data_IF_688443742317
#
_entry.id   IF_688443742317
#
_cell.length_a   1.000
_cell.length_b   1.000
_cell.length_c   1.000
_cell.angle_alpha   90.00
_cell.angle_beta   90.00
_cell.angle_gamma   90.00
#
_symmetry.space_group_name_H-M   'P 1'
#
loop_
_entity.id
_entity.type
_entity.pdbx_description
1 polymer ?
#
# COMPACT_ATOMS: atom_id res chain seq x y z
N UNK A 1 11.48 18.65 1.56
CA UNK A 1 13.17 18.01 2.15
C UNK A 1 14.76 18.41 1.40
N UNK A 2 14.17 18.14 0.42
CA UNK A 2 15.75 18.46 -0.74
C UNK A 2 16.30 19.94 -0.20
N UNK A 3 15.21 20.89 -0.36
CA UNK A 3 15.38 22.62 -0.42
C UNK A 3 15.76 22.78 1.23
N UNK A 4 15.68 21.69 2.42
CA UNK A 4 15.84 22.00 3.24
C UNK A 4 17.42 22.37 3.82
N UNK A 5 18.39 20.80 3.17
CA UNK A 5 19.74 20.51 3.40
C UNK A 5 20.19 21.81 2.01
N UNK A 6 19.70 22.20 1.34
CA UNK A 6 20.76 23.20 0.12
C UNK A 6 20.40 24.66 1.15
N UNK A 7 19.75 25.12 1.91
CA UNK A 7 19.37 25.92 2.87
C UNK A 7 21.02 25.56 3.87
N UNK A 8 20.82 24.55 4.29
CA UNK A 8 21.51 24.45 5.61
C UNK A 8 23.08 24.36 5.11
N UNK A 9 23.54 24.45 4.07
CA UNK A 9 24.46 24.38 3.52
C UNK A 9 25.11 26.23 3.19
N UNK A 10 24.28 26.65 2.32
CA UNK A 10 24.02 27.87 2.14
C UNK A 10 24.22 28.79 3.03
N UNK A 11 23.58 28.45 4.57
CA UNK A 11 23.17 29.45 5.41
C UNK A 11 24.51 29.76 6.35
N UNK A 12 25.30 28.42 6.25
CA UNK A 12 26.68 28.13 6.63
C UNK A 12 28.01 28.91 6.46
N UNK A 13 27.70 29.76 5.24
CA UNK A 13 28.25 30.95 4.57
C UNK A 13 27.97 32.26 4.62
N UNK A 14 26.78 32.45 5.17
CA UNK A 14 26.26 33.79 6.07
C UNK A 14 25.90 34.22 6.73
N UNK A 15 26.66 33.76 7.85
CA UNK A 15 26.70 34.56 9.41
C UNK A 15 27.92 35.93 9.18
N UNK A 16 26.98 37.14 9.43
CA UNK A 16 27.89 38.23 9.54
C UNK A 16 28.87 39.22 9.03
N UNK A 17 28.52 40.16 8.09
CA UNK A 17 28.73 41.44 7.91
C UNK A 17 28.01 41.93 6.31
N UNK A 18 28.01 42.78 6.06
CA UNK A 18 27.16 43.40 5.06
C UNK A 18 28.01 43.00 3.57
N UNK A 19 27.44 43.02 2.66
CA UNK A 19 28.36 41.97 1.19
C UNK A 19 28.46 44.03 0.82
N UNK A 20 30.26 43.62 0.79
CA UNK A 20 31.21 45.10 0.24
C UNK A 20 30.86 44.29 -0.92
N UNK A 21 31.10 44.77 -2.17
CA UNK A 21 31.07 44.53 -3.86
C UNK A 21 32.44 43.59 -4.03
N UNK A 22 32.44 42.64 -4.59
CA UNK A 22 33.46 41.41 -4.27
C UNK A 22 34.73 42.76 -5.10
N UNK A 23 35.74 42.77 -4.21
CA UNK A 23 37.27 43.64 -4.75
C UNK A 23 38.06 42.35 -5.95
N UNK A 24 37.86 42.59 -7.15
CA UNK A 24 38.45 41.87 -8.41
C UNK A 24 39.63 42.59 -8.53
N UNK A 25 40.56 41.44 -7.90
CA UNK A 25 41.90 42.05 -8.47
C UNK A 25 42.91 41.63 -9.41
N UNK A 26 42.42 41.70 -10.59
CA UNK A 26 43.20 41.39 -11.83
C UNK A 26 44.42 41.53 -12.05
N UNK A 27 45.13 40.20 -11.83
CA UNK A 27 46.96 40.22 -11.59
C UNK A 27 47.09 39.47 -13.08
N UNK A 28 47.89 40.58 -13.73
CA UNK A 28 48.13 39.96 -14.90
C UNK A 28 49.52 38.87 -14.55
N UNK A 29 49.33 37.94 -15.01
CA UNK A 29 51.04 36.96 -15.39
C UNK A 29 51.74 37.37 -16.13
N UNK A 30 52.75 38.23 -16.03
CA UNK A 30 53.39 38.53 -17.13
C UNK A 30 53.52 36.84 -17.87
N UNK A 31 53.52 37.09 -19.16
CA UNK A 31 53.93 35.89 -19.89
C UNK A 31 52.77 35.45 -20.89
N UNK A 32 51.18 35.39 -20.00
CA UNK A 32 50.30 34.64 -20.81
C UNK A 32 49.10 35.17 -20.50
N UNK A 33 48.20 35.34 -21.81
CA UNK A 33 46.74 35.70 -21.64
C UNK A 33 45.47 34.84 -20.41
N UNK A 34 46.16 34.91 -19.74
CA UNK A 34 44.96 33.96 -18.45
C UNK A 34 45.01 34.93 -17.37
N UNK A 35 43.94 35.19 -17.27
CA UNK A 35 43.21 36.02 -15.82
C UNK A 35 43.25 35.05 -15.19
N UNK A 36 43.90 34.84 -13.75
CA UNK A 36 43.78 34.26 -12.58
C UNK A 36 42.38 35.27 -11.94
N UNK A 37 41.03 34.21 -11.63
CA UNK A 37 40.47 35.04 -10.47
C UNK A 37 40.55 34.31 -9.87
N UNK A 38 41.61 34.93 -8.65
CA UNK A 38 41.54 34.92 -7.51
C UNK A 38 40.08 35.12 -6.83
N UNK A 39 39.65 34.57 -6.27
CA UNK A 39 38.22 34.26 -5.67
C UNK A 39 38.82 34.56 -4.08
N UNK A 40 39.25 36.05 -3.45
CA UNK A 40 39.37 36.04 -2.35
C UNK A 40 38.26 35.31 -1.44
N UNK A 41 38.57 33.93 -1.05
CA UNK A 41 37.42 33.27 -0.15
C UNK A 41 38.54 33.40 1.02
N UNK A 42 38.32 34.17 1.74
CA UNK A 42 37.85 34.51 3.41
C UNK A 42 37.08 33.22 3.81
N UNK A 43 37.78 31.87 3.59
CA UNK A 43 37.57 30.83 4.44
C UNK A 43 37.83 31.68 6.16
N UNK A 44 36.73 32.22 6.34
CA UNK A 44 36.64 32.28 7.95
C UNK A 44 36.69 30.82 8.74
N UNK A 45 37.76 30.15 8.62
CA UNK A 45 37.87 28.47 9.07
C UNK A 45 37.00 28.74 10.73
N UNK A 46 36.04 28.01 10.76
CA UNK A 46 35.60 27.93 11.99
C UNK A 46 36.32 27.15 12.89
N UNK A 47 36.67 28.23 14.10
CA UNK A 47 37.89 27.95 14.88
C UNK A 47 37.49 26.32 15.27
N UNK A 48 38.73 25.77 14.85
CA UNK A 48 39.24 24.46 15.26
C UNK A 48 38.34 23.52 16.18
N UNK A 49 37.81 23.98 17.46
CA UNK A 49 37.69 23.49 18.64
C UNK A 49 35.71 23.55 17.76
N UNK A 50 35.13 24.12 17.05
CA UNK A 50 33.69 24.06 16.50
C UNK A 50 34.06 23.37 15.16
N UNK A 51 34.62 23.28 14.65
CA UNK A 51 35.15 22.36 13.56
C UNK A 51 34.70 20.83 13.93
N UNK A 52 35.50 20.59 15.48
CA UNK A 52 35.86 19.33 15.67
C UNK A 52 34.52 19.08 16.69
N UNK A 53 33.77 19.62 17.07
CA UNK A 53 32.14 19.79 17.64
C UNK A 53 31.33 19.16 16.56
N UNK A 54 31.12 19.87 14.91
CA UNK A 54 30.25 19.58 14.22
C UNK A 54 30.85 18.19 13.62
N UNK A 55 31.78 18.21 13.54
CA UNK A 55 32.37 16.50 13.08
C UNK A 55 31.85 15.65 14.07
N UNK A 56 32.44 15.79 15.18
CA UNK A 56 31.59 14.73 16.13
C UNK A 56 30.24 14.57 15.95
N UNK A 57 29.27 16.06 15.64
CA UNK A 57 28.17 16.22 15.58
C UNK A 57 27.52 15.32 14.57
N UNK A 58 28.01 15.27 13.27
CA UNK A 58 27.68 14.53 12.15
C UNK A 58 28.09 13.31 12.63
N UNK A 59 29.10 12.42 12.83
CA UNK A 59 29.12 11.11 13.20
C UNK A 59 28.56 10.86 14.35
N UNK A 60 28.08 11.45 15.33
CA UNK A 60 27.27 10.79 16.42
C UNK A 60 25.69 11.36 15.75
N UNK A 61 25.47 11.40 14.11
CA UNK A 61 23.98 12.01 13.85
C UNK A 61 23.56 10.57 13.13
N UNK A 62 24.17 9.80 12.65
CA UNK A 62 24.58 8.31 11.82
C UNK A 62 23.29 8.50 11.00
N UNK A 63 23.66 9.63 10.21
CA UNK A 63 22.57 10.14 9.18
C UNK A 63 22.47 9.02 8.22
N UNK A 64 23.23 7.73 7.97
CA UNK A 64 23.50 7.03 6.71
C UNK A 64 22.17 5.93 7.50
N UNK A 65 22.25 5.49 8.43
CA UNK A 65 21.49 4.60 9.42
C UNK A 65 19.81 5.15 9.46
N UNK A 66 20.01 6.36 9.86
CA UNK A 66 18.78 7.43 9.58
C UNK A 66 17.90 7.12 8.16
N UNK A 67 18.72 7.08 7.07
CA UNK A 67 18.31 7.30 5.64
C UNK A 67 17.98 5.97 5.47
N UNK A 68 18.67 5.05 5.29
CA UNK A 68 18.21 3.18 5.64
C UNK A 68 16.97 2.64 6.54
N UNK A 69 17.19 3.08 7.75
CA UNK A 69 15.76 2.85 8.45
C UNK A 69 14.46 3.94 7.34
N UNK A 70 14.63 5.12 7.19
CA UNK A 70 13.58 5.65 6.52
C UNK A 70 13.36 5.18 4.97
N UNK A 71 14.25 4.30 4.29
CA UNK A 71 13.80 3.93 3.04
C UNK A 71 13.61 2.28 3.48
N UNK A 72 13.74 1.83 4.54
CA UNK A 72 13.27 0.62 4.79
C UNK A 72 11.51 0.64 5.19
N UNK A 73 11.54 1.72 5.82
CA UNK A 73 10.15 2.32 6.23
C UNK A 73 9.14 2.26 5.21
N UNK A 74 9.88 3.62 4.26
CA UNK A 74 8.93 3.55 3.14
C UNK A 74 8.50 2.82 2.31
N UNK A 75 9.32 1.77 1.82
CA UNK A 75 9.16 0.26 1.19
C UNK A 75 7.87 -0.46 1.91
N UNK A 76 8.26 -0.48 3.04
CA UNK A 76 6.74 -1.28 3.88
C UNK A 76 6.02 -1.08 4.02
N UNK A 77 5.85 0.66 4.08
CA UNK A 77 4.75 0.93 3.71
C UNK A 77 4.01 1.03 2.56
N UNK A 78 4.76 1.22 1.40
CA UNK A 78 4.09 0.80 0.41
C UNK A 78 3.74 -0.55 0.04
N UNK A 79 4.62 -1.17 0.63
CA UNK A 79 3.72 -2.91 0.66
C UNK A 79 2.58 -3.16 1.38
N UNK A 80 2.53 -2.50 2.75
CA UNK A 80 1.48 -2.71 3.26
C UNK A 80 0.24 -1.97 2.79
N UNK A 81 0.04 -0.68 1.90
CA UNK A 81 -1.12 -0.24 1.06
C UNK A 81 -1.45 -1.11 -0.13
N UNK A 82 -0.50 -1.47 -0.60
CA UNK A 82 -0.57 -2.56 -1.73
C UNK A 82 -1.40 -3.95 -1.48
N UNK A 83 -0.96 -4.63 0.22
CA UNK A 83 -1.44 -5.81 0.95
C UNK A 83 -2.62 -5.53 1.29
N UNK A 84 -3.14 -4.30 1.77
CA UNK A 84 -4.23 -3.84 2.42
C UNK A 84 -5.68 -3.34 0.79
N UNK A 85 -4.75 -3.43 -0.70
CA UNK A 85 -5.72 -2.76 -1.58
C UNK A 85 -6.18 -4.50 -1.95
N UNK A 86 -5.15 -5.72 -1.78
CA UNK A 86 -5.40 -6.65 -2.61
C UNK A 86 -6.25 -7.39 -1.51
N UNK A 87 -6.31 -7.38 -0.45
CA UNK A 87 -7.00 -8.03 0.90
C UNK A 87 -8.80 -7.44 0.95
N UNK A 88 -8.61 -5.86 0.69
CA UNK A 88 -10.07 -5.26 0.26
C UNK A 88 -10.37 -5.70 -1.16
N UNK A 89 -9.97 -6.19 -2.38
CA UNK A 89 -10.47 -6.46 -3.42
C UNK A 89 -10.80 -8.14 -3.36
N UNK A 90 -9.62 -8.74 -2.90
CA UNK A 90 -10.59 -10.17 -2.23
C UNK A 90 -11.47 -10.53 -2.05
N UNK A 91 -11.87 -9.77 -0.44
CA UNK A 91 -12.93 -9.72 0.34
C UNK A 91 -13.89 -9.07 -0.66
N UNK A 92 -14.05 -8.17 -1.28
CA UNK A 92 -15.36 -8.00 -2.80
C UNK A 92 -15.35 -9.25 -3.36
N UNK A 93 -14.07 -9.58 -3.87
CA UNK A 93 -14.53 -10.94 -4.76
C UNK A 93 -15.45 -11.76 -3.66
N UNK A 94 -15.01 -12.39 -2.88
CA UNK A 94 -15.32 -13.28 -2.36
C UNK A 94 -16.95 -13.30 -1.63
N UNK A 95 -17.49 -11.83 -1.37
CA UNK A 95 -18.56 -11.09 -1.27
C UNK A 95 -19.57 -11.30 -2.55
N UNK A 96 -18.95 -11.02 -3.63
CA UNK A 96 -19.42 -10.96 -4.79
C UNK A 96 -20.00 -12.66 -5.54
N UNK A 97 -19.06 -13.59 -5.24
CA UNK A 97 -19.13 -14.63 -5.22
C UNK A 97 -20.46 -15.19 -4.45
N UNK A 98 -20.48 -14.95 -3.12
CA UNK A 98 -21.60 -15.21 -2.39
C UNK A 98 -22.81 -14.65 -2.59
N UNK A 99 -23.39 -13.43 -3.07
CA UNK A 99 -23.58 -12.95 -3.41
C UNK A 99 -24.72 -14.11 -4.84
N UNK A 100 -23.95 -14.36 -5.56
CA UNK A 100 -24.01 -15.17 -6.52
C UNK A 100 -24.31 -16.98 -6.16
N UNK A 101 -24.06 -17.25 -4.94
CA UNK A 101 -24.33 -18.61 -4.82
C UNK A 101 -25.76 -18.99 -4.02
N UNK A 102 -26.04 -17.15 -3.41
CA UNK A 102 -27.41 -17.01 -2.81
C UNK A 102 -27.97 -17.10 -3.86
N UNK A 103 -28.23 -16.39 -4.76
CA UNK A 103 -29.01 -15.70 -6.34
C UNK A 103 -28.99 -17.70 -6.94
N UNK A 104 -28.28 -18.47 -6.81
CA UNK A 104 -28.53 -19.85 -7.09
C UNK A 104 -28.82 -20.83 -6.64
N UNK A 105 -29.11 -20.59 -5.25
CA UNK A 105 -29.48 -21.50 -4.06
C UNK A 105 -31.37 -20.76 -4.36
N UNK A 106 -31.59 -19.34 -4.17
CA UNK A 106 -33.11 -19.08 -4.69
C UNK A 106 -33.64 -20.00 -6.31
N UNK A 107 -32.78 -19.59 -6.95
CA UNK A 107 -33.26 -20.27 -8.36
C UNK A 107 -33.60 -21.92 -8.07
N UNK A 108 -32.38 -22.61 -7.52
CA UNK A 108 -32.74 -24.66 -7.04
C UNK A 108 -34.27 -24.21 -6.51
N UNK A 109 -34.50 -23.66 -5.07
CA UNK A 109 -35.77 -23.63 -4.28
C UNK A 109 -36.58 -23.51 -5.50
N UNK A 110 -36.98 -22.58 -6.01
CA UNK A 110 -38.07 -22.22 -7.03
C UNK A 110 -38.59 -23.00 -8.68
N UNK A 111 -37.25 -24.45 -8.69
CA UNK A 111 -37.11 -25.04 -9.31
C UNK A 111 -37.88 -26.41 -8.49
N UNK A 112 -37.37 -26.48 -7.54
CA UNK A 112 -37.99 -27.57 -6.40
C UNK A 112 -39.50 -27.70 -6.42
N UNK A 113 -39.95 -26.10 -6.12
CA UNK A 113 -41.12 -26.06 -6.25
C UNK A 113 -41.79 -26.20 -7.45
N UNK A 114 -41.53 -25.78 -8.91
CA UNK A 114 -42.08 -26.07 -9.72
C UNK A 114 -41.93 -27.52 -9.76
N UNK A 115 -41.22 -28.64 -9.50
CA UNK A 115 -41.26 -30.19 -9.31
C UNK A 115 -42.19 -30.45 -8.59
N UNK A 116 -42.41 -29.99 -7.78
CA UNK A 116 -43.76 -29.82 -6.32
C UNK A 116 -45.06 -29.96 -6.75
N UNK A 117 -45.59 -28.71 -7.74
CA UNK A 117 -46.24 -28.12 -8.42
C UNK A 117 -46.93 -29.46 -9.37
N UNK A 118 -45.65 -29.79 -10.36
CA UNK A 118 -46.08 -30.63 -11.59
C UNK A 118 -46.31 -32.08 -10.83
N UNK A 119 -46.05 -32.40 -9.74
CA UNK A 119 -46.15 -33.55 -9.12
C UNK A 119 -47.49 -34.03 -9.03
N UNK A 120 -47.50 -32.77 -7.64
CA UNK A 120 -49.59 -31.95 -7.63
C UNK A 120 -50.14 -32.75 -9.04
N UNK A 121 -49.97 -32.15 -9.72
CA UNK A 121 -50.80 -32.04 -11.07
C UNK A 121 -50.56 -33.64 -11.66
N UNK A 122 -50.07 -34.20 -11.98
CA UNK A 122 -50.12 -35.16 -12.22
C UNK A 122 -51.01 -36.23 -11.12
N UNK A 123 -50.58 -36.00 -10.05
CA UNK A 123 -51.09 -36.94 -8.42
C UNK A 123 -53.09 -36.74 -9.06
N UNK A 124 -53.09 -35.12 -9.31
CA UNK A 124 -54.23 -34.80 -9.07
C UNK A 124 -55.42 -35.10 -10.45
N UNK A 125 -54.30 -35.27 -11.62
CA UNK A 125 -54.65 -35.70 -12.78
C UNK A 125 -55.51 -37.26 -13.03
N UNK A 126 -54.61 -37.87 -11.68
CA UNK A 126 -54.79 -39.43 -11.71
C UNK A 126 -55.82 -39.98 -10.84
N UNK A 127 -55.80 -39.11 -9.59
CA UNK A 127 -56.94 -39.37 -8.85
C UNK A 127 -58.51 -38.85 -9.41
N UNK A 128 -58.82 -37.56 -10.42
CA UNK A 128 -59.53 -37.74 -10.84
C UNK A 128 -59.81 -37.95 -12.20
N UNK A 129 -58.86 -39.40 -12.56
CA UNK A 129 -59.27 -40.20 -13.73
C UNK A 129 -59.29 -39.15 -15.08
N UNK A 130 -58.60 -38.64 -15.26
CA UNK A 130 -58.45 -37.73 -16.27
C UNK A 130 -58.05 -38.44 -17.21
N UNK A 131 -58.45 -38.50 -18.73
CA UNK A 131 -57.47 -38.91 -19.86
C UNK A 131 -56.21 -39.56 -19.83
N UNK A 132 -55.72 -40.67 -20.58
CA UNK A 132 -54.30 -40.70 -20.64
C UNK A 132 -53.17 -39.55 -21.40
N UNK A 133 -54.19 -39.20 -22.31
CA UNK A 133 -52.64 -38.59 -23.03
C UNK A 133 -52.98 -36.61 -22.11
N UNK A 134 -53.86 -36.17 -21.51
CA UNK A 134 -53.58 -35.46 -20.00
C UNK A 134 -52.56 -35.65 -18.93
N UNK A 135 -52.75 -36.96 -18.63
CA UNK A 135 -52.18 -37.22 -17.43
C UNK A 135 -50.13 -37.28 -18.22
N UNK A 136 -50.18 -38.04 -19.54
CA UNK A 136 -48.75 -37.89 -20.11
C UNK A 136 -48.51 -36.66 -20.21
N UNK A 137 -49.20 -35.89 -21.23
CA UNK A 137 -48.96 -34.25 -20.65
C UNK A 137 -48.33 -34.23 -19.51
N UNK A 138 -48.79 -34.27 -18.52
CA UNK A 138 -48.35 -33.83 -17.20
C UNK A 138 -47.21 -34.55 -16.59
N UNK A 139 -47.17 -35.60 -17.24
CA UNK A 139 -45.51 -36.56 -16.47
C UNK A 139 -44.41 -35.93 -17.39
N UNK A 140 -45.16 -35.58 -18.86
CA UNK A 140 -44.00 -35.08 -20.05
C UNK A 140 -43.61 -33.52 -18.86
N UNK A 141 -44.47 -33.06 -18.86
CA UNK A 141 -44.22 -31.67 -17.87
C UNK A 141 -43.30 -31.53 -16.89
N UNK A 142 -43.58 -32.97 -15.89
CA UNK A 142 -42.87 -33.33 -14.57
C UNK A 142 -41.45 -33.63 -15.09
N UNK A 143 -40.85 -34.55 -16.21
CA UNK A 143 -39.84 -34.89 -16.65
C UNK A 143 -38.79 -33.60 -16.66
N UNK A 144 -39.68 -33.04 -17.50
CA UNK A 144 -39.05 -31.27 -18.08
C UNK A 144 -38.24 -30.59 -16.58
N UNK A 145 -39.35 -30.73 -15.92
CA UNK A 145 -39.06 -29.68 -14.58
C UNK A 145 -38.11 -30.91 -14.08
N UNK A 146 -38.07 -31.90 -13.82
CA UNK A 146 -36.81 -32.21 -13.19
C UNK A 146 -35.60 -32.24 -13.81
N UNK A 147 -35.52 -32.49 -15.32
CA UNK A 147 -34.39 -32.08 -15.82
C UNK A 147 -33.73 -30.60 -15.52
N UNK A 148 -34.55 -29.66 -15.51
CA UNK A 148 -34.33 -28.58 -14.96
C UNK A 148 -33.67 -28.65 -13.41
N UNK A 149 -34.40 -29.22 -12.93
CA UNK A 149 -33.76 -28.99 -11.74
C UNK A 149 -32.89 -30.21 -11.41
N UNK A 150 -32.27 -30.93 -11.89
CA UNK A 150 -30.96 -31.37 -12.37
C UNK A 150 -29.77 -30.46 -12.66
N UNK A 151 -29.91 -29.54 -13.81
CA UNK A 151 -29.25 -28.73 -14.28
C UNK A 151 -28.86 -27.58 -13.33
N UNK A 152 -29.76 -27.06 -12.05
CA UNK A 152 -29.49 -26.28 -11.96
C UNK A 152 -29.23 -26.45 -10.49
N UNK A 153 -29.30 -27.62 -9.38
CA UNK A 153 -28.06 -28.24 -9.08
C UNK A 153 -26.88 -28.23 -9.52
N UNK A 154 -26.55 -28.57 -10.45
CA UNK A 154 -25.09 -28.54 -11.26
C UNK A 154 -24.10 -27.51 -11.36
N UNK A 155 -25.00 -26.07 -11.22
CA UNK A 155 -24.63 -24.71 -11.51
C UNK A 155 -24.70 -24.18 -9.79
N UNK A 156 -25.26 -24.62 -8.75
CA UNK A 156 -25.24 -24.71 -7.45
C UNK A 156 -23.67 -24.96 -6.82
N UNK A 157 -23.61 -26.85 -7.35
CA UNK A 157 -22.10 -26.95 -7.21
C UNK A 157 -21.54 -26.40 -7.41
N UNK A 158 -21.18 -25.85 -8.40
CA UNK A 158 -19.99 -25.29 -9.53
C UNK A 158 -20.37 -23.67 -8.33
N UNK A 159 -21.00 -22.98 -8.18
CA UNK A 159 -20.84 -21.66 -7.32
C UNK A 159 -20.55 -21.90 -6.02
N UNK A 160 -20.97 -23.30 -5.35
CA UNK A 160 -20.31 -23.62 -4.13
C UNK A 160 -19.08 -23.56 -4.27
N UNK A 161 -18.12 -24.08 -5.29
CA UNK A 161 -17.02 -24.19 -5.84
C UNK A 161 -16.04 -23.28 -5.66
N UNK A 162 -16.99 -22.34 -6.63
CA UNK A 162 -16.36 -21.08 -6.99
C UNK A 162 -16.28 -20.37 -5.52
N UNK A 163 -17.10 -20.39 -4.52
CA UNK A 163 -17.09 -19.36 -3.38
C UNK A 163 -16.07 -20.03 -2.38
N UNK A 164 -16.08 -21.36 -2.01
CA UNK A 164 -14.93 -21.71 -1.78
C UNK A 164 -13.85 -21.13 -1.93
N UNK A 165 -12.89 -21.15 -3.61
CA UNK A 165 -11.88 -20.50 -3.87
C UNK A 165 -11.58 -19.21 -3.64
N UNK A 166 -12.87 -18.36 -3.56
CA UNK A 166 -12.68 -16.83 -3.28
C UNK A 166 -12.38 -16.83 -2.27
N UNK A 167 -13.28 -17.35 -1.23
CA UNK A 167 -13.05 -17.49 0.84
C UNK A 167 -11.49 -18.09 1.01
N UNK A 168 -11.27 -19.00 0.01
CA UNK A 168 -9.89 -19.39 0.34
C UNK A 168 -8.67 -18.61 0.31
N UNK A 169 -9.12 -17.79 -0.99
CA UNK A 169 -8.35 -16.60 -1.73
C UNK A 169 -8.31 -15.24 -0.40
N UNK A 170 -9.45 -15.44 -0.21
CA UNK A 170 -9.61 -14.10 0.57
C UNK A 170 -8.96 -13.96 2.25
N UNK A 171 -8.73 -15.33 2.86
CA UNK A 171 -7.85 -15.68 3.95
C UNK A 171 -6.40 -15.71 3.66
N UNK A 172 -6.01 -16.03 2.37
CA UNK A 172 -4.71 -16.07 1.83
C UNK A 172 -4.19 -14.80 2.26
N UNK A 173 -4.88 -13.64 1.21
CA UNK A 173 -4.65 -12.15 1.25
C UNK A 173 -4.66 -11.56 2.62
N UNK A 174 -5.53 -12.51 3.66
CA UNK A 174 -5.42 -11.49 5.29
C UNK A 174 -4.55 -12.16 5.71
N UNK A 175 -4.18 -13.29 5.78
CA UNK A 175 -2.99 -13.56 6.48
C UNK A 175 -1.60 -12.61 5.61
N UNK A 176 -1.15 -12.60 4.36
CA UNK A 176 -0.16 -11.90 3.61
C UNK A 176 -0.38 -10.50 4.25
N UNK A 177 -1.60 -9.45 4.26
CA UNK A 177 -1.66 -8.39 4.72
C UNK A 177 -1.17 -8.78 6.37
N UNK A 178 -0.92 -9.79 7.23
CA UNK A 178 -1.13 -9.40 8.35
C UNK A 178 1.07 -9.59 8.89
N UNK A 179 0.97 -10.23 7.83
CA UNK A 179 2.48 -10.84 7.76
C UNK A 179 3.44 -9.24 7.37
N UNK A 180 2.85 -8.47 6.11
CA UNK A 180 2.93 -6.76 5.88
C UNK A 180 3.04 -6.27 6.54
N UNK A 181 2.24 -6.25 7.38
CA UNK A 181 1.66 -5.00 8.98
C UNK A 181 2.52 -5.42 9.90
N UNK A 182 2.54 -6.68 10.22
CA UNK A 182 3.84 -6.91 10.99
C UNK A 182 5.23 -6.48 10.74
N UNK A 183 5.91 -6.81 9.49
CA UNK A 183 6.94 -5.68 9.17
C UNK A 183 6.85 -4.68 9.02
N UNK A 184 5.69 -3.73 8.74
CA UNK A 184 6.01 -2.73 8.44
C UNK A 184 6.22 -2.12 10.29
N UNK A 185 5.31 -2.79 11.36
CA UNK A 185 5.55 -2.25 12.79
C UNK A 185 6.75 -2.44 12.94
N UNK A 186 7.78 -3.45 12.61
CA UNK A 186 8.75 -3.62 12.49
C UNK A 186 9.99 -2.41 12.16
N UNK A 187 9.99 -2.06 10.91
CA UNK A 187 10.50 -1.09 10.51
C UNK A 187 10.25 0.48 10.76
N UNK A 188 8.70 0.44 11.19
CA UNK A 188 8.58 1.96 11.71
C UNK A 188 9.07 2.02 13.45
N UNK A 189 9.15 0.53 13.88
CA UNK A 189 10.10 0.78 15.58
C UNK A 189 11.70 0.87 15.33
N UNK A 190 12.39 0.83 14.01
CA UNK A 190 13.77 0.53 13.94
C UNK A 190 14.15 1.79 13.72
N UNK A 191 13.58 2.80 12.64
CA UNK A 191 13.19 4.04 12.31
C UNK A 191 12.87 4.83 13.65
N UNK A 192 12.15 4.77 14.39
CA UNK A 192 11.94 5.66 15.69
C UNK A 192 13.29 5.06 16.86
N UNK A 193 13.61 4.32 16.66
CA UNK A 193 15.08 4.01 17.46
C UNK A 193 16.42 4.89 16.93
N UNK A 194 16.21 4.58 15.61
CA UNK A 194 17.63 5.49 14.90
C UNK A 194 16.99 7.01 14.90
N UNK A 195 15.71 7.57 15.12
CA UNK A 195 15.32 8.82 15.00
C UNK A 195 15.95 9.36 16.53
N UNK A 196 15.91 8.51 17.47
CA UNK A 196 16.01 8.82 19.04
C UNK A 196 17.77 8.96 19.06
N UNK A 197 18.15 7.88 18.68
CA UNK A 197 19.75 8.32 18.53
C UNK A 197 19.88 9.46 17.97
N UNK A 198 19.55 9.70 16.55
CA UNK A 198 19.99 10.82 15.66
C UNK A 198 19.66 12.15 16.69
N UNK A 199 18.60 12.25 17.24
CA UNK A 199 17.66 13.49 17.27
C UNK A 199 18.51 14.39 18.04
N UNK A 200 19.60 14.14 19.79
CA UNK A 200 20.38 15.34 19.80
C UNK A 200 21.76 15.73 19.01
N UNK A 201 22.15 14.68 18.12
CA UNK A 201 23.29 15.20 17.29
C UNK A 201 22.32 16.27 16.28
N UNK A 202 21.54 15.97 15.89
CA UNK A 202 20.55 16.91 14.63
C UNK A 202 19.94 18.17 15.16
N UNK A 203 19.81 18.23 16.73
CA UNK A 203 19.28 19.31 17.13
C UNK A 203 20.93 20.11 17.64
N UNK A 204 21.81 19.48 17.64
CA UNK A 204 23.28 20.75 17.77
C UNK A 204 23.49 21.03 16.13
N UNK A 205 23.68 19.83 15.47
CA UNK A 205 23.39 20.29 13.80
C UNK A 205 22.89 21.77 13.65
N UNK A 206 21.43 21.43 13.89
CA UNK A 206 20.17 22.99 13.95
C UNK A 206 20.41 24.05 14.38
N UNK A 207 20.79 24.09 15.09
CA UNK A 207 21.45 24.65 16.40
C UNK A 207 23.00 25.58 15.62
N UNK A 208 23.68 25.29 15.08
CA UNK A 208 24.95 25.65 14.49
C UNK A 208 24.23 26.28 13.34
N UNK A 209 23.80 25.70 12.48
CA UNK A 209 23.03 25.97 11.24
C UNK A 209 22.09 27.41 11.64
N UNK A 210 21.31 28.44 12.97
CA UNK A 210 20.48 28.84 13.08
C UNK A 210 19.08 27.87 12.58
N UNK A 211 18.88 27.46 12.14
CA UNK A 211 17.76 26.61 11.63
C UNK A 211 16.64 26.53 12.60
N UNK A 212 15.37 26.92 12.90
CA UNK A 212 15.01 26.85 14.22
C UNK A 212 13.79 25.42 14.26
N UNK A 213 13.47 25.19 14.97
CA UNK A 213 13.40 23.69 15.31
C UNK A 213 11.94 23.82 14.42
N UNK A 214 11.62 22.61 13.94
CA UNK A 214 10.25 22.31 13.37
C UNK A 214 8.96 22.16 14.58
N UNK A 215 8.40 22.97 14.01
CA UNK A 215 7.30 22.89 14.91
C UNK A 215 6.24 21.26 14.79
#
# INVERSE_FOLDING_TARGET
>A
MLLVFAALSLAAASGDLPPAPPRVTLMAIPGRDVCALAYDVKRVDLPLAKQRELAAALEAAQLDDLLAAHLRLRTALAAAKKADGEQAEAAQAAAREKERHQKQAGEVERAEKQVETAKQRVETAQRRREDAKTIDGYRSTLNASNNRLSTERRQLARAKELLQLAEGRAKEAAQAESLVQKTYQAAAADYAKAAATSEPALRKLRAAAGVPEPK
#
